data_IF_108604209478
#
_entry.id   IF_108604209478
#
_cell.length_a   1.000
_cell.length_b   1.000
_cell.length_c   1.000
_cell.angle_alpha   90.00
_cell.angle_beta   90.00
_cell.angle_gamma   90.00
#
_symmetry.space_group_name_H-M   'P 1'
#
loop_
_entity.id
_entity.type
_entity.pdbx_description
1 polymer ?
#
# COMPACT_ATOMS: atom_id res chain seq x y z
N UNK A 1 -8.18 14.17 49.53
CA UNK A 1 -8.62 13.15 48.45
C UNK A 1 -8.04 13.83 46.85
N UNK A 2 -7.60 12.84 46.46
CA UNK A 2 -7.05 13.68 44.73
C UNK A 2 -7.87 12.84 43.95
N UNK A 3 -8.59 13.57 42.85
CA UNK A 3 -9.17 12.42 41.70
C UNK A 3 -8.40 12.67 40.85
N UNK A 4 -7.49 11.56 40.48
CA UNK A 4 -6.69 11.43 39.58
C UNK A 4 -7.33 10.90 38.14
N UNK A 5 -7.62 12.73 37.56
CA UNK A 5 -8.05 12.05 36.18
C UNK A 5 -7.07 11.57 35.18
N UNK A 6 -7.01 10.49 34.85
CA UNK A 6 -6.90 9.66 33.73
C UNK A 6 -7.22 10.05 32.63
N UNK A 7 -6.52 10.91 32.03
CA UNK A 7 -7.24 11.45 30.33
C UNK A 7 -6.66 10.14 29.55
N UNK A 8 -6.90 9.37 28.75
CA UNK A 8 -6.68 8.70 27.82
C UNK A 8 -6.36 9.11 26.91
N UNK A 9 -5.62 9.21 26.04
CA UNK A 9 -5.43 9.85 24.62
C UNK A 9 -5.93 8.91 23.88
N UNK A 10 -7.02 8.99 22.94
CA UNK A 10 -7.68 8.91 21.91
C UNK A 10 -6.87 8.75 21.09
N UNK A 11 -5.88 7.40 20.71
CA UNK A 11 -4.61 7.33 19.71
C UNK A 11 -5.15 6.87 18.49
N UNK A 12 -6.33 7.31 18.02
CA UNK A 12 -6.99 6.90 16.72
C UNK A 12 -6.53 7.63 15.56
N UNK A 13 -6.57 9.36 15.61
CA UNK A 13 -6.60 10.26 14.69
C UNK A 13 -4.55 10.09 13.89
N UNK A 14 -3.91 9.86 14.95
CA UNK A 14 -2.45 10.01 14.13
C UNK A 14 -2.18 9.36 13.19
N UNK A 15 -1.83 7.68 13.29
CA UNK A 15 -1.67 7.05 12.45
C UNK A 15 -2.32 7.15 10.55
N UNK A 16 -3.47 7.09 10.72
CA UNK A 16 -4.25 7.61 8.68
C UNK A 16 -3.95 8.92 8.34
N UNK A 17 -3.38 10.06 9.27
CA UNK A 17 -2.64 11.25 9.01
C UNK A 17 -1.34 10.78 7.98
N UNK A 18 -0.77 10.71 9.13
CA UNK A 18 0.63 10.06 8.54
C UNK A 18 0.60 9.20 7.88
N UNK A 19 0.04 7.95 7.10
CA UNK A 19 -0.14 7.42 6.09
C UNK A 19 -0.25 8.01 4.96
N UNK A 20 -1.29 9.48 5.08
CA UNK A 20 -2.12 10.14 3.77
C UNK A 20 -0.48 10.85 3.23
N UNK A 21 0.43 11.66 4.19
CA UNK A 21 1.46 11.71 3.86
C UNK A 21 2.51 11.00 2.74
N UNK A 22 2.46 10.09 3.34
CA UNK A 22 2.56 8.62 2.01
C UNK A 22 2.49 7.92 1.09
N UNK A 23 1.97 9.16 0.39
CA UNK A 23 1.08 8.98 -1.24
C UNK A 23 2.22 8.98 -2.38
N UNK A 24 1.61 8.15 -3.57
CA UNK A 24 2.76 8.70 -4.70
C UNK A 24 1.96 8.51 -5.27
N UNK A 25 1.89 8.64 -6.82
CA UNK A 25 1.77 8.82 -8.47
C UNK A 25 2.76 8.27 -9.65
N UNK A 26 2.16 7.87 -10.61
CA UNK A 26 3.05 7.18 -11.74
C UNK A 26 3.94 8.38 -12.10
N UNK A 27 4.74 7.90 -13.26
CA UNK A 27 4.96 6.74 -13.82
C UNK A 27 6.09 6.29 -12.91
N UNK A 28 6.88 6.67 -11.97
CA UNK A 28 8.04 6.17 -10.77
C UNK A 28 7.67 5.45 -9.60
N UNK A 29 6.23 5.82 -9.05
CA UNK A 29 5.55 4.67 -8.00
C UNK A 29 6.34 5.03 -7.21
N UNK A 30 7.25 6.20 -6.70
CA UNK A 30 8.32 6.45 -5.62
C UNK A 30 7.20 7.72 -4.82
N UNK A 31 7.08 7.07 -3.03
CA UNK A 31 6.65 7.61 -1.96
C UNK A 31 7.31 9.06 -2.04
N UNK A 32 6.55 10.29 -1.91
CA UNK A 32 6.90 11.49 -2.21
C UNK A 32 7.21 12.14 -0.77
N UNK A 33 6.95 11.24 0.63
CA UNK A 33 7.72 11.52 2.06
C UNK A 33 8.74 10.67 1.95
N UNK A 34 9.14 9.28 1.75
CA UNK A 34 10.43 8.56 2.10
C UNK A 34 11.22 8.43 0.92
N UNK A 35 10.95 8.95 -0.23
CA UNK A 35 11.96 8.37 -1.53
C UNK A 35 12.24 7.16 -1.79
N UNK A 36 11.18 6.52 -1.01
CA UNK A 36 11.03 4.84 -1.22
C UNK A 36 10.30 4.67 -2.43
N UNK A 37 10.56 3.09 -3.27
CA UNK A 37 9.36 2.44 -3.85
C UNK A 37 7.65 2.23 -3.27
N UNK A 38 6.83 2.37 -3.66
CA UNK A 38 5.30 2.46 -3.12
C UNK A 38 5.21 1.33 -3.84
N UNK A 39 3.82 0.36 -2.59
CA UNK A 39 4.18 1.00 -0.94
C UNK A 39 5.39 1.09 -0.40
N UNK A 40 5.51 2.19 0.85
CA UNK A 40 6.56 2.02 1.62
C UNK A 40 6.54 1.78 2.74
N UNK A 41 7.59 1.45 3.71
CA UNK A 41 7.60 0.73 4.87
C UNK A 41 6.46 1.23 5.30
N UNK A 42 6.41 2.75 5.85
CA UNK A 42 5.33 2.91 6.47
C UNK A 42 3.33 2.61 6.42
N UNK A 43 3.67 1.92 5.23
CA UNK A 43 2.10 0.98 4.95
C UNK A 43 2.27 -0.07 5.18
N UNK A 44 3.31 -0.81 5.04
CA UNK A 44 3.93 -2.32 5.26
C UNK A 44 4.51 -3.26 6.24
N UNK A 45 4.90 -1.99 7.12
CA UNK A 45 5.15 -2.72 8.59
C UNK A 45 4.07 -2.69 9.51
N UNK A 46 3.01 -2.14 9.33
CA UNK A 46 2.11 -1.73 10.47
C UNK A 46 1.28 -2.57 9.98
N UNK A 47 0.60 -3.18 11.37
CA UNK A 47 -0.86 -4.53 10.82
C UNK A 47 -2.25 -3.80 10.45
N UNK A 48 -2.45 -5.00 9.71
CA UNK A 48 -3.74 -4.64 9.06
C UNK A 48 -4.32 -6.20 9.28
N UNK A 49 -5.42 -5.56 9.72
CA UNK A 49 -6.79 -6.45 10.05
C UNK A 49 -7.56 -6.34 9.26
N UNK A 50 -8.79 -7.24 9.22
CA UNK A 50 -9.77 -7.11 8.35
C UNK A 50 -10.69 -5.74 7.76
N UNK A 51 -10.80 -5.49 8.14
CA UNK A 51 -11.39 -3.89 8.41
C UNK A 51 -10.39 -3.15 7.34
N UNK A 52 -9.78 -3.23 8.04
CA UNK A 52 -8.68 -2.12 7.05
C UNK A 52 -8.41 -3.12 5.81
N UNK A 53 -7.89 -4.43 5.63
CA UNK A 53 -7.80 -5.11 3.97
C UNK A 53 -8.99 -4.30 3.26
N UNK A 54 -10.02 -4.89 4.04
CA UNK A 54 -11.45 -4.36 2.69
C UNK A 54 -11.57 -3.36 2.26
N UNK A 55 -11.45 -1.96 2.94
CA UNK A 55 -11.13 -0.59 2.96
C UNK A 55 -10.07 -0.19 2.09
N UNK A 56 -8.73 -1.05 1.89
CA UNK A 56 -8.06 -0.38 1.31
C UNK A 56 -7.88 -1.16 -0.21
N UNK A 57 -8.26 -2.47 -0.18
CA UNK A 57 -8.26 -3.28 -1.53
C UNK A 57 -8.33 -2.33 -2.70
N UNK A 58 -9.93 -1.53 -2.93
CA UNK A 58 -10.36 -1.31 -4.23
C UNK A 58 -9.23 -0.07 -4.45
N UNK A 59 -8.78 0.66 -3.88
CA UNK A 59 -7.99 1.63 -3.90
C UNK A 59 -6.52 0.77 -4.06
N UNK A 60 -6.27 0.17 -3.31
CA UNK A 60 -4.63 -0.09 -4.09
C UNK A 60 -5.00 -1.34 -5.21
N UNK A 61 -5.70 -2.02 -5.58
CA UNK A 61 -5.75 -2.84 -6.74
C UNK A 61 -6.25 -1.49 -7.98
N UNK A 62 -6.16 -0.76 -8.02
CA UNK A 62 -6.38 0.47 -8.59
C UNK A 62 -5.09 1.04 -9.17
N UNK A 63 -4.19 1.38 -8.46
CA UNK A 63 -3.17 1.69 -8.02
C UNK A 63 -1.94 0.51 -8.88
N UNK A 64 -2.59 -0.50 -8.35
CA UNK A 64 -1.27 -1.62 -8.71
C UNK A 64 -1.59 -1.98 -10.24
N UNK A 65 -2.80 -1.56 -10.67
CA UNK A 65 -3.08 -2.01 -12.38
C UNK A 65 -2.68 -0.77 -13.02
N UNK A 66 -2.73 0.76 -12.57
CA UNK A 66 -1.80 1.92 -12.95
C UNK A 66 -0.03 1.22 -13.12
N UNK A 67 0.09 0.89 -11.72
CA UNK A 67 1.65 0.81 -11.75
C UNK A 67 2.35 -0.76 -12.65
N UNK A 68 1.67 -1.13 -12.72
CA UNK A 68 1.85 -2.36 -14.43
C UNK A 68 2.02 -1.91 -15.37
N UNK A 69 0.96 -0.87 -15.70
CA UNK A 69 1.25 -0.35 -17.41
C UNK A 69 2.00 0.85 -17.34
N UNK A 70 2.89 1.41 -16.04
CA UNK A 70 4.04 2.52 -15.84
C UNK A 70 5.18 1.98 -15.63
N UNK A 71 5.30 0.71 -14.89
CA UNK A 71 6.77 -0.39 -14.76
C UNK A 71 6.89 -1.31 -15.54
N UNK A 72 5.99 -1.84 -16.25
CA UNK A 72 6.24 -2.82 -17.00
C UNK A 72 7.27 -2.78 -18.07
N UNK A 73 7.78 -3.72 -18.47
CA UNK A 73 8.84 -3.51 -19.83
C UNK A 73 10.28 -2.83 -19.38
N UNK A 74 10.57 -1.97 -18.04
CA UNK A 74 11.66 -2.13 -17.57
C UNK A 74 12.66 -2.44 -17.62
N UNK A 75 13.60 -2.38 -18.84
CA UNK A 75 15.25 -3.35 -18.04
C UNK A 75 15.48 -2.98 -17.33
N UNK A 76 15.62 -4.49 -16.60
CA UNK A 76 15.93 -4.68 -14.99
C UNK A 76 14.82 -4.19 -13.83
N UNK A 77 13.96 -4.48 -14.54
CA UNK A 77 12.46 -3.15 -13.52
C UNK A 77 11.57 -4.34 -13.26
N UNK A 78 11.15 -4.47 -12.04
CA UNK A 78 9.64 -5.66 -11.84
C UNK A 78 8.75 -6.22 -12.93
N UNK A 79 8.70 -7.05 -12.74
CA UNK A 79 7.44 -8.00 -13.43
C UNK A 79 6.35 -7.28 -13.18
N UNK A 80 5.32 -7.52 -14.05
CA UNK A 80 4.05 -7.42 -13.82
C UNK A 80 3.84 -8.29 -12.71
N UNK A 81 4.06 -9.61 -12.08
CA UNK A 81 3.06 -10.21 -10.69
C UNK A 81 4.04 -9.61 -9.63
N UNK A 82 5.39 -9.16 -9.85
CA UNK A 82 5.92 -8.71 -8.51
C UNK A 82 5.27 -7.22 -8.53
N UNK A 83 5.00 -6.20 -9.67
CA UNK A 83 4.22 -4.75 -9.27
C UNK A 83 2.66 -5.56 -8.06
N UNK A 84 2.27 -6.10 -8.39
CA UNK A 84 0.90 -6.62 -7.91
C UNK A 84 1.11 -6.96 -6.50
N UNK A 85 1.76 -7.83 -6.14
CA UNK A 85 2.25 -8.57 -5.18
C UNK A 85 2.54 -7.23 -4.24
N UNK A 86 3.55 -6.55 -4.95
CA UNK A 86 3.97 -4.98 -4.27
C UNK A 86 2.56 -3.84 -3.45
N UNK A 87 1.81 -4.25 -4.44
CA UNK A 87 0.71 -2.81 -4.64
C UNK A 87 0.11 -3.84 -3.39
N UNK A 88 -0.45 -5.24 -3.06
CA UNK A 88 -1.32 -5.58 -2.84
C UNK A 88 -0.53 -6.45 -1.39
N UNK A 89 0.20 -5.89 -1.02
CA UNK A 89 1.14 -6.77 0.12
C UNK A 89 0.45 -7.52 0.98
N UNK A 90 -0.73 -7.03 1.45
CA UNK A 90 -1.67 -6.99 2.69
C UNK A 90 -2.82 -7.98 2.30
N UNK A 91 -2.62 -8.64 1.40
CA UNK A 91 -3.25 -10.01 0.48
C UNK A 91 -2.26 -11.13 0.49
N UNK A 92 -2.67 -12.46 1.03
CA UNK A 92 -1.72 -13.40 0.64
C UNK A 92 -2.14 -13.55 -0.65
N UNK A 93 -1.78 -13.28 -1.86
CA UNK A 93 -1.64 -14.05 -3.29
C UNK A 93 -0.29 -14.56 -3.42
N UNK A 94 -1.04 -16.14 -3.77
CA UNK A 94 0.28 -16.96 -5.13
C UNK A 94 0.76 -16.15 -6.12
N UNK A 95 1.66 -16.53 -6.52
CA UNK A 95 2.52 -16.01 -7.83
C UNK A 95 1.62 -16.26 -9.28
N UNK A 96 0.54 -17.08 -9.27
CA UNK A 96 -0.66 -17.12 -9.75
C UNK A 96 -1.28 -16.11 -10.15
N UNK A 97 -2.05 -16.05 -8.99
CA UNK A 97 -3.12 -15.02 -8.77
C UNK A 97 -2.55 -13.77 -9.12
N UNK A 98 -1.43 -13.57 -8.53
CA UNK A 98 -0.54 -11.78 -9.28
C UNK A 98 -0.52 -11.60 -10.37
N UNK A 99 -0.24 -13.08 -11.29
CA UNK A 99 -0.38 -13.22 -12.67
C UNK A 99 -1.65 -12.88 -12.90
N UNK A 100 -3.05 -14.00 -12.81
CA UNK A 100 -3.64 -13.63 -13.26
C UNK A 100 -4.45 -11.97 -12.96
N UNK A 101 -4.24 -11.45 -12.03
CA UNK A 101 -4.07 -10.03 -11.97
C UNK A 101 -3.77 -9.26 -12.85
N UNK A 102 -2.53 -9.30 -12.92
CA UNK A 102 -1.27 -8.22 -13.71
C UNK A 102 -2.03 -8.86 -15.29
N UNK A 103 -2.41 -9.62 -15.64
CA UNK A 103 -3.04 -10.02 -17.05
C UNK A 103 -4.66 -9.33 -17.52
N UNK A 104 -5.32 -9.07 -16.39
CA UNK A 104 -6.33 -7.91 -16.44
C UNK A 104 -6.06 -6.79 -17.06
N UNK A 105 -4.51 -6.62 -16.47
CA UNK A 105 -4.14 -5.08 -17.42
C UNK A 105 -3.96 -4.99 -18.50
N UNK A 106 -4.97 -4.95 -19.58
CA UNK A 106 -4.31 -4.52 -20.66
C UNK A 106 -3.72 -3.23 -21.51
#
# INVERSE_FOLDING_TARGET
>A
MRYRSHRTPATGHTRAVDLAEHCSHGPAWTCRRCGRPFPCPAWTEGPIDNQLRTALLPGFLRMAQQAVRDLRGRPGGPTPPEIVQRFLWFVPLTDDEARAVALRVR
#
